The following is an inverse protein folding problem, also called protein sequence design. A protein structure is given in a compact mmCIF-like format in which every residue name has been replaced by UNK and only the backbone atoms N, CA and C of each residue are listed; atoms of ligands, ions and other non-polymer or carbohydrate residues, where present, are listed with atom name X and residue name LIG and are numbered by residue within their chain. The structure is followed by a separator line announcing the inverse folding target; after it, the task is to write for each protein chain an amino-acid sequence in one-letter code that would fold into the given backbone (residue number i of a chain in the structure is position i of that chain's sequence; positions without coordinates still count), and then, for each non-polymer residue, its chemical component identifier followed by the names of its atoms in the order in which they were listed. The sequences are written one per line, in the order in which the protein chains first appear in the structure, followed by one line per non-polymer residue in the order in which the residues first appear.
data_IF_192139458711
#
_entry.id   IF_192139458711
#
_cell.length_a   1.000
_cell.length_b   1.000
_cell.length_c   1.000
_cell.angle_alpha   90.00
_cell.angle_beta   90.00
_cell.angle_gamma   90.00
#
_symmetry.space_group_name_H-M   'P 1'
#
loop_
_entity.id
_entity.type
_entity.pdbx_description
1 polymer ?
#
# COMPACT_ATOMS: atom_id res chain seq x y z
N UNK A 1 -73.78 29.57 -22.51
CA UNK A 1 -74.44 28.33 -22.23
C UNK A 1 -73.85 26.85 -21.49
N UNK A 2 -74.22 26.28 -21.18
CA UNK A 2 -72.87 25.18 -20.70
C UNK A 2 -73.38 24.15 -21.97
N UNK A 3 -72.19 23.41 -22.42
CA UNK A 3 -72.18 21.84 -22.41
C UNK A 3 -70.92 20.59 -22.32
N UNK A 4 -70.63 20.08 -21.49
CA UNK A 4 -69.25 19.26 -21.32
C UNK A 4 -69.65 18.00 -22.45
N UNK A 5 -69.44 17.56 -22.92
CA UNK A 5 -68.97 15.98 -23.62
C UNK A 5 -67.47 15.03 -23.75
N UNK A 6 -67.76 14.50 -22.84
CA UNK A 6 -66.94 13.75 -22.98
C UNK A 6 -66.98 12.82 -23.59
N UNK A 7 -65.56 12.17 -24.73
CA UNK A 7 -65.49 10.87 -25.29
C UNK A 7 -63.66 10.46 -25.37
N UNK A 8 -63.45 9.54 -24.61
CA UNK A 8 -62.33 8.54 -24.88
C UNK A 8 -62.69 7.84 -25.87
N UNK A 9 -61.49 7.70 -26.76
CA UNK A 9 -60.84 6.25 -27.41
C UNK A 9 -59.45 6.73 -27.68
N UNK A 10 -58.84 5.53 -26.41
CA UNK A 10 -57.19 5.30 -26.95
C UNK A 10 -57.36 4.40 -28.44
N UNK A 11 -55.95 4.50 -28.77
CA UNK A 11 -55.59 3.43 -30.07
C UNK A 11 -53.74 3.87 -29.98
N UNK A 12 -52.92 3.28 -29.28
CA UNK A 12 -51.66 3.16 -29.97
C UNK A 12 -51.07 2.87 -31.24
N UNK A 13 -50.01 4.40 -31.76
CA UNK A 13 -49.22 3.13 -32.50
C UNK A 13 -47.80 4.31 -32.89
N UNK A 14 -46.91 3.21 -32.28
CA UNK A 14 -45.38 3.50 -32.22
C UNK A 14 -45.20 4.31 -33.49
N UNK A 15 -43.99 5.39 -33.26
CA UNK A 15 -43.22 5.46 -34.62
C UNK A 15 -41.80 5.98 -33.27
N UNK A 16 -40.85 4.99 -33.75
CA UNK A 16 -39.21 5.34 -33.47
C UNK A 16 -39.32 6.79 -34.18
N UNK A 17 -38.77 7.50 -33.49
CA UNK A 17 -37.98 9.01 -33.94
C UNK A 17 -36.40 8.47 -33.43
N UNK A 18 -35.61 8.50 -34.16
CA UNK A 18 -34.12 8.61 -33.67
C UNK A 18 -33.73 10.05 -34.05
N UNK A 19 -33.26 10.06 -32.69
CA UNK A 19 -32.08 11.10 -32.24
C UNK A 19 -30.90 11.35 -32.49
N UNK A 20 -30.22 11.66 -33.32
CA UNK A 20 -28.55 11.61 -33.12
C UNK A 20 -27.93 12.82 -32.80
N UNK A 21 -27.41 12.87 -31.31
CA UNK A 21 -26.34 14.14 -31.45
C UNK A 21 -26.08 13.84 -29.80
N UNK A 22 -25.57 12.70 -29.55
CA UNK A 22 -24.87 12.74 -28.50
C UNK A 22 -22.63 12.90 -28.67
N UNK A 23 -23.63 14.48 -27.94
CA UNK A 23 -21.59 15.06 -27.58
C UNK A 23 -21.21 14.26 -26.60
N UNK A 24 -19.83 13.62 -27.04
CA UNK A 24 -19.07 12.90 -26.04
C UNK A 24 -18.95 13.74 -24.69
N UNK A 25 -19.33 13.52 -23.22
CA UNK A 25 -19.31 14.01 -22.52
C UNK A 25 -17.90 13.26 -21.68
N UNK A 26 -16.60 13.82 -20.73
CA UNK A 26 -15.75 12.90 -20.59
C UNK A 26 -16.16 12.98 -18.83
N UNK A 27 -17.22 12.42 -18.27
CA UNK A 27 -17.69 12.35 -17.17
C UNK A 27 -18.00 10.74 -16.46
N UNK A 28 -16.86 10.08 -17.19
CA UNK A 28 -17.28 8.77 -15.87
C UNK A 28 -17.05 9.00 -14.86
N UNK A 29 -17.21 9.51 -14.15
CA UNK A 29 -17.47 9.95 -12.34
C UNK A 29 -17.98 8.68 -12.12
N UNK A 30 -17.31 7.62 -11.59
CA UNK A 30 -18.08 5.77 -10.73
C UNK A 30 -19.41 6.64 -10.37
N UNK A 31 -19.87 5.75 -10.68
CA UNK A 31 -21.10 4.78 -9.75
C UNK A 31 -20.58 4.06 -8.67
N UNK A 32 -19.97 4.14 -7.71
CA UNK A 32 -19.45 3.64 -6.31
C UNK A 32 -20.88 3.27 -6.11
N UNK A 33 -21.07 1.30 -5.78
CA UNK A 33 -22.04 0.84 -5.26
C UNK A 33 -21.98 1.46 -3.72
N UNK A 34 -23.68 1.00 -3.05
CA UNK A 34 -23.84 2.12 -1.46
C UNK A 34 -22.81 1.50 -0.84
N UNK A 35 -22.23 0.00 -0.81
CA UNK A 35 -21.37 -0.52 -0.67
C UNK A 35 -19.40 -0.05 -0.15
N UNK A 36 -19.23 0.48 -1.46
CA UNK A 36 -18.42 1.24 -1.62
C UNK A 36 -18.31 2.82 -0.97
N UNK A 37 -19.41 3.07 -0.83
CA UNK A 37 -19.32 4.22 -0.06
C UNK A 37 -18.76 4.42 1.53
N UNK A 38 -18.86 3.51 1.99
CA UNK A 38 -18.41 2.92 3.69
C UNK A 38 -17.49 2.31 3.85
N UNK A 39 -16.22 3.14 4.38
CA UNK A 39 -14.46 2.58 4.68
C UNK A 39 -15.18 1.03 5.24
N UNK A 40 -14.26 0.48 4.85
CA UNK A 40 -14.15 -0.91 5.37
C UNK A 40 -13.16 -0.94 6.36
N UNK A 41 -12.22 -0.04 6.73
CA UNK A 41 -11.80 0.01 8.12
C UNK A 41 -11.41 2.07 8.25
N UNK A 42 -11.84 1.91 9.75
CA UNK A 42 -11.11 2.96 10.17
C UNK A 42 -10.97 3.32 11.48
N UNK A 43 -9.91 4.25 11.69
CA UNK A 43 -9.24 4.22 12.93
C UNK A 43 -9.05 6.16 12.92
N UNK A 44 -9.05 6.44 14.00
CA UNK A 44 -8.85 7.79 14.99
C UNK A 44 -8.87 8.05 16.11
N UNK A 45 -8.01 7.05 16.70
CA UNK A 45 -7.31 6.74 17.97
C UNK A 45 -8.02 7.54 19.23
N UNK A 46 -9.57 7.75 18.75
CA UNK A 46 -10.35 7.88 19.57
C UNK A 46 -10.71 7.23 21.36
N UNK A 47 -10.17 5.68 21.07
CA UNK A 47 -10.16 5.02 22.35
C UNK A 47 -9.57 5.33 23.35
N UNK A 48 -8.58 5.97 22.71
CA UNK A 48 -7.00 6.30 23.73
C UNK A 48 -6.20 4.96 23.59
N UNK A 49 -6.22 4.16 23.11
CA UNK A 49 -5.54 2.45 22.62
C UNK A 49 -5.26 2.42 21.47
N UNK A 50 -4.15 1.76 21.27
CA UNK A 50 -4.30 1.19 20.16
C UNK A 50 -4.47 -0.61 20.10
N UNK A 51 -5.80 -0.72 19.50
CA UNK A 51 -6.51 -1.87 19.38
C UNK A 51 -5.47 -3.31 18.63
N UNK A 52 -4.66 -4.06 19.65
CA UNK A 52 -4.36 -5.47 18.81
C UNK A 52 -5.00 -6.07 17.90
N UNK A 53 -6.47 -6.24 18.12
CA UNK A 53 -7.19 -6.89 16.41
C UNK A 53 -6.81 -5.58 14.67
N UNK A 54 -6.71 -4.44 15.19
CA UNK A 54 -6.20 -3.88 14.02
C UNK A 54 -5.11 -3.64 13.87
N UNK A 55 -4.28 -3.63 14.72
CA UNK A 55 -2.88 -3.27 14.40
C UNK A 55 -1.98 -3.94 15.63
N UNK A 56 -0.91 -4.13 14.84
CA UNK A 56 0.31 -4.48 15.25
C UNK A 56 1.64 -3.36 15.64
N UNK A 57 2.54 -3.36 16.55
CA UNK A 57 3.30 -2.31 15.82
C UNK A 57 4.68 -3.29 15.92
N UNK A 58 5.12 -3.04 14.59
CA UNK A 58 6.54 -3.86 14.19
C UNK A 58 8.16 -3.70 14.63
N UNK A 59 8.34 -4.67 14.45
CA UNK A 59 9.87 -4.71 15.01
C UNK A 59 11.23 -5.89 14.19
N UNK A 60 11.46 -4.81 13.49
CA UNK A 60 12.01 -5.23 12.11
C UNK A 60 12.88 -4.60 11.55
N UNK A 61 14.44 -4.97 11.08
CA UNK A 61 15.18 -4.39 10.53
C UNK A 61 15.71 -4.79 8.94
N UNK A 62 14.94 -3.48 8.07
CA UNK A 62 15.40 -3.62 6.15
C UNK A 62 16.26 -2.72 6.50
N UNK A 63 17.04 -3.08 5.23
CA UNK A 63 18.12 -1.59 4.47
C UNK A 63 19.38 -2.08 5.24
N UNK A 64 19.95 -0.89 4.57
CA UNK A 64 21.28 -0.62 5.00
C UNK A 64 21.13 0.91 6.12
N UNK A 65 22.24 0.94 6.88
CA UNK A 65 22.53 2.08 7.46
C UNK A 65 21.37 2.51 8.65
N UNK A 66 20.88 1.59 9.02
CA UNK A 66 19.72 1.79 10.20
C UNK A 66 20.05 0.69 11.01
N UNK A 67 19.05 0.38 12.23
CA UNK A 67 18.90 -0.42 13.10
C UNK A 67 17.62 -0.98 13.50
N UNK A 68 16.25 -0.50 13.02
CA UNK A 68 15.36 -1.38 12.48
C UNK A 68 13.84 -0.19 13.19
N UNK A 69 13.04 -0.92 13.22
CA UNK A 69 11.58 -0.35 13.77
C UNK A 69 11.49 -1.61 14.88
N UNK A 70 10.59 0.08 16.16
CA UNK A 70 10.44 -1.28 17.69
C UNK A 70 9.08 -0.68 17.70
N UNK A 71 8.47 -1.45 18.80
CA UNK A 71 7.44 -1.53 19.03
C UNK A 71 7.13 0.15 20.07
N UNK A 72 8.37 -0.02 20.91
CA UNK A 72 8.60 1.09 21.86
C UNK A 72 8.47 2.63 21.61
N UNK A 73 8.97 2.90 20.12
CA UNK A 73 8.28 3.79 19.01
C UNK A 73 7.16 4.03 18.85
N UNK A 74 6.42 3.28 19.19
CA UNK A 74 4.68 3.73 18.48
C UNK A 74 3.72 3.73 19.93
N UNK A 75 3.04 4.88 20.01
CA UNK A 75 2.32 5.38 20.80
C UNK A 75 1.68 6.56 20.77
N UNK A 76 0.18 6.21 22.37
CA UNK A 76 -0.94 7.43 21.01
C UNK A 76 0.02 8.85 22.29
N UNK A 77 -0.45 10.05 21.74
CA UNK A 77 -0.63 11.54 22.30
C UNK A 77 -1.71 11.90 22.01
N UNK A 78 -1.49 13.63 22.75
CA UNK A 78 -2.30 14.27 22.02
C UNK A 78 -1.84 15.32 21.65
N UNK A 79 -2.80 15.74 20.53
CA UNK A 79 -2.69 17.22 19.45
C UNK A 79 -3.60 17.78 19.01
N UNK A 80 -3.48 18.68 18.59
CA UNK A 80 -4.08 19.83 17.84
C UNK A 80 -4.68 19.33 16.34
N UNK A 81 -5.51 18.84 15.47
CA UNK A 81 -5.71 18.35 14.57
C UNK A 81 -6.95 19.49 13.98
N UNK A 82 -6.65 20.75 13.16
CA UNK A 82 -8.13 21.13 12.56
C UNK A 82 -8.60 22.03 13.70
N UNK A 83 -7.77 22.15 14.16
CA UNK A 83 -8.11 23.24 15.81
C UNK A 83 -8.87 22.16 17.32
N UNK A 84 -8.76 21.31 16.99
CA UNK A 84 -9.48 20.12 17.86
C UNK A 84 -8.46 19.36 18.97
N UNK A 85 -8.64 19.75 19.88
CA UNK A 85 -7.59 18.44 20.78
C UNK A 85 -7.54 17.01 20.47
N UNK A 86 -7.38 16.09 19.95
CA UNK A 86 -7.82 14.75 20.09
C UNK A 86 -6.16 13.82 20.12
N UNK A 87 -6.82 12.21 20.20
CA UNK A 87 -5.36 11.53 20.40
C UNK A 87 -4.85 11.46 19.05
N UNK A 88 -3.86 11.39 18.80
CA UNK A 88 -2.93 10.71 17.91
C UNK A 88 -1.80 9.66 17.94
N UNK A 89 -1.73 8.73 16.74
CA UNK A 89 -0.28 8.10 16.64
C UNK A 89 0.69 8.90 16.69
N UNK A 90 1.64 8.72 17.82
CA UNK A 90 2.95 8.92 17.04
C UNK A 90 3.86 7.08 16.78
N UNK A 91 4.42 7.84 15.87
CA UNK A 91 5.65 6.89 15.32
C UNK A 91 6.94 7.58 15.30
N UNK A 92 8.12 7.65 16.52
CA UNK A 92 9.33 8.11 16.49
C UNK A 92 9.98 8.19 16.05
N UNK A 93 11.18 8.83 15.82
CA UNK A 93 12.72 8.33 15.41
C UNK A 93 13.83 8.62 16.36
N UNK A 94 14.68 8.15 16.31
CA UNK A 94 16.05 7.85 17.17
C UNK A 94 17.28 8.29 15.85
N UNK A 95 17.27 9.87 16.20
CA UNK A 95 18.72 10.01 15.14
C UNK A 95 20.20 9.65 15.40
N UNK A 96 21.06 10.45 15.09
CA UNK A 96 22.26 10.00 15.19
C UNK A 96 22.73 10.13 16.55
N UNK A 97 22.07 11.18 17.15
CA UNK A 97 22.70 11.70 18.68
C UNK A 97 21.85 11.25 19.61
N UNK A 98 21.10 10.44 19.42
CA UNK A 98 19.99 9.40 20.39
C UNK A 98 20.99 8.95 21.41
N UNK A 99 20.55 9.15 22.72
CA UNK A 99 21.37 8.84 23.85
C UNK A 99 20.26 8.14 24.71
N UNK A 100 19.16 8.03 24.47
CA UNK A 100 18.30 7.19 26.05
C UNK A 100 18.27 5.76 25.53
N UNK A 101 17.19 5.57 26.14
CA UNK A 101 17.58 3.69 26.42
C UNK A 101 17.10 2.72 25.68
N UNK A 102 16.18 3.52 24.98
CA UNK A 102 15.34 1.77 23.85
C UNK A 102 16.60 2.07 22.65
N UNK A 103 16.45 0.47 22.27
CA UNK A 103 17.67 0.32 21.31
C UNK A 103 16.81 -1.04 20.28
N UNK A 104 17.10 -0.81 18.99
CA UNK A 104 16.92 -1.68 18.25
C UNK A 104 17.86 -2.70 17.58
N UNK A 105 17.88 -3.34 16.30
CA UNK A 105 18.93 -4.28 15.96
C UNK A 105 20.38 -4.27 16.78
N UNK A 106 20.94 -5.12 17.02
CA UNK A 106 22.49 -5.25 17.80
C UNK A 106 22.24 -4.21 18.85
N UNK A 107 21.53 -4.12 19.44
CA UNK A 107 21.39 -2.59 21.17
C UNK A 107 22.09 -1.69 20.52
N UNK A 108 21.59 -0.96 19.16
CA UNK A 108 21.73 -0.33 18.77
C UNK A 108 21.17 1.41 19.32
N UNK A 109 21.04 2.28 19.51
CA UNK A 109 20.37 3.57 20.03
C UNK A 109 20.18 4.61 19.26
N UNK A 110 20.86 4.61 17.85
CA UNK A 110 20.23 5.61 16.75
C UNK A 110 19.71 4.75 15.63
N UNK A 111 19.59 5.52 14.93
CA UNK A 111 18.64 4.94 13.60
C UNK A 111 17.52 4.09 13.68
N UNK A 112 16.74 4.15 14.60
CA UNK A 112 15.65 3.19 15.24
C UNK A 112 14.25 4.06 14.81
N UNK A 113 13.73 3.74 14.03
CA UNK A 113 12.32 4.18 13.93
C UNK A 113 10.89 3.51 14.85
N UNK A 114 9.67 4.00 14.25
CA UNK A 114 8.71 3.15 14.44
C UNK A 114 7.79 3.28 13.80
N UNK A 115 7.08 1.93 13.41
CA UNK A 115 6.04 2.04 12.54
C UNK A 115 4.85 0.52 12.98
N UNK A 116 3.13 1.16 12.70
CA UNK A 116 2.39 0.34 13.25
C UNK A 116 1.93 -0.50 11.79
N UNK A 117 1.49 -1.58 11.66
CA UNK A 117 0.73 -2.38 10.71
C UNK A 117 -0.40 -2.53 10.56
N UNK A 118 -1.20 -2.97 9.88
CA UNK A 118 -2.93 -3.34 9.81
C UNK A 118 -2.71 -4.55 9.89
N UNK A 119 -3.69 -5.38 10.93
CA UNK A 119 -3.80 -7.01 10.88
C UNK A 119 -4.63 -7.17 9.26
N UNK A 120 -5.80 -6.49 9.20
CA UNK A 120 -6.04 -6.57 7.60
C UNK A 120 -5.16 -6.78 6.53
N UNK A 121 -6.01 -7.54 5.17
CA UNK A 121 -5.23 -7.05 4.57
C UNK A 121 -5.93 -6.03 3.37
N UNK A 122 -5.27 -5.19 2.18
CA UNK A 122 -6.40 -4.77 1.38
C UNK A 122 -5.55 -4.92 0.27
N UNK A 123 -6.50 -5.25 -0.79
CA UNK A 123 -6.29 -5.11 -2.35
C UNK A 123 -6.35 -3.89 -2.97
N UNK A 124 -7.46 -3.43 -4.09
CA UNK A 124 -7.73 -2.45 -4.47
C UNK A 124 -8.74 -1.46 -3.68
N UNK A 125 -8.62 -0.41 -3.74
CA UNK A 125 -9.63 0.72 -2.95
C UNK A 125 -8.91 1.87 -2.92
N UNK A 126 -9.30 2.87 -1.87
CA UNK A 126 -8.97 4.19 -1.73
C UNK A 126 -8.65 4.06 -0.07
N UNK A 127 -7.09 4.54 -0.13
CA UNK A 127 -6.62 4.43 1.51
C UNK A 127 -6.73 6.43 1.77
N UNK A 128 -6.81 6.72 3.21
CA UNK A 128 -6.98 7.80 3.48
C UNK A 128 -6.11 8.69 4.22
N UNK A 129 -5.20 9.08 4.58
CA UNK A 129 -4.41 9.35 6.04
C UNK A 129 -4.25 10.33 6.11
N UNK A 130 -4.68 10.99 7.14
CA UNK A 130 -4.19 12.43 8.08
C UNK A 130 -3.05 12.32 9.00
N UNK A 131 -1.98 12.58 8.44
CA UNK A 131 -0.35 12.86 8.95
C UNK A 131 0.12 14.51 9.01
N UNK A 132 1.05 14.36 9.46
CA UNK A 132 1.66 15.36 10.38
C UNK A 132 3.03 14.97 10.06
N UNK A 133 4.26 15.49 9.25
CA UNK A 133 5.52 15.38 9.36
C UNK A 133 6.15 16.33 10.01
N UNK A 134 7.15 15.45 11.13
CA UNK A 134 7.81 16.55 12.46
C UNK A 134 6.63 17.48 12.92
N UNK A 135 6.91 18.59 13.10
CA UNK A 135 6.21 19.51 13.31
C UNK A 135 6.65 20.97 13.67
N UNK A 136 5.84 21.88 13.50
CA UNK A 136 6.01 23.47 13.09
C UNK A 136 6.93 24.13 14.41
N UNK A 137 7.24 23.67 15.59
CA UNK A 137 7.93 24.18 16.46
C UNK A 137 8.95 23.70 17.17
N UNK A 138 10.27 24.09 16.82
CA UNK A 138 11.73 23.61 17.63
C UNK A 138 11.46 23.28 18.70
N UNK A 139 12.40 22.36 19.10
CA UNK A 139 12.43 21.32 20.41
C UNK A 139 13.87 21.40 20.39
N UNK A 140 14.92 21.04 21.75
CA UNK A 140 15.33 20.66 22.05
C UNK A 140 16.50 19.34 21.76
N UNK A 141 16.80 18.94 20.87
CA UNK A 141 17.26 17.61 20.44
C UNK A 141 16.61 17.64 19.34
N UNK A 142 15.68 18.21 18.72
CA UNK A 142 14.82 17.83 17.62
C UNK A 142 15.75 18.63 16.32
N UNK A 143 14.94 18.10 14.75
CA UNK A 143 16.32 18.85 13.58
C UNK A 143 16.09 19.73 13.39
N UNK A 144 17.25 21.03 12.73
CA UNK A 144 17.31 22.14 12.51
C UNK A 144 16.08 22.43 11.61
N UNK A 145 15.25 22.10 10.92
CA UNK A 145 13.88 22.49 10.05
C UNK A 145 12.77 21.10 11.05
N UNK A 146 12.13 21.46 11.59
CA UNK A 146 11.21 20.64 12.60
C UNK A 146 10.30 19.98 11.75
N UNK A 147 10.29 21.01 10.21
CA UNK A 147 9.13 20.30 9.41
C UNK A 147 9.98 19.28 8.42
N UNK A 148 10.84 19.34 8.71
CA UNK A 148 12.11 18.55 7.66
C UNK A 148 13.18 17.47 8.37
N UNK A 149 12.36 16.72 8.93
CA UNK A 149 13.67 15.79 9.74
C UNK A 149 14.30 14.87 9.02
N UNK A 150 15.46 15.46 8.08
CA UNK A 150 16.75 14.90 7.81
C UNK A 150 17.32 14.14 8.35
N UNK A 151 17.56 12.70 7.52
CA UNK A 151 17.58 11.48 7.33
C UNK A 151 16.80 10.56 8.40
N UNK A 152 15.92 10.76 8.18
CA UNK A 152 14.46 9.79 8.08
C UNK A 152 13.33 9.84 7.29
N UNK A 153 12.58 9.08 7.33
CA UNK A 153 11.68 8.61 6.01
C UNK A 153 10.19 8.23 6.61
N UNK A 154 9.62 9.69 6.79
CA UNK A 154 7.50 9.38 7.10
C UNK A 154 7.57 8.55 5.78
N UNK A 155 6.71 7.24 6.17
CA UNK A 155 6.22 6.73 5.12
C UNK A 155 4.71 6.23 5.32
N UNK A 156 3.67 6.36 4.27
CA UNK A 156 2.46 5.28 4.27
C UNK A 156 3.02 4.23 3.04
N UNK A 157 2.68 2.58 3.28
CA UNK A 157 2.89 1.92 1.88
C UNK A 157 1.64 0.60 2.51
N UNK A 158 1.83 0.40 1.30
CA UNK A 158 1.34 -1.41 1.81
C UNK A 158 2.29 -2.40 1.87
N UNK A 159 2.07 -3.15 2.22
CA UNK A 159 3.58 -4.49 2.07
C UNK A 159 2.91 -5.61 3.06
N UNK A 160 3.33 -6.36 2.03
CA UNK A 160 3.33 -8.02 2.55
C UNK A 160 3.99 -8.62 1.54
N UNK A 161 4.80 -10.14 2.37
CA UNK A 161 5.29 -10.83 1.48
C UNK A 161 5.11 -12.13 1.85
N UNK A 162 5.30 -13.52 0.85
CA UNK A 162 5.31 -14.48 1.27
C UNK A 162 6.65 -15.58 0.68
N UNK A 163 7.42 -15.97 1.73
CA UNK A 163 8.65 -17.18 1.27
C UNK A 163 7.92 -17.94 0.46
N UNK A 164 8.29 -18.70 -0.45
CA UNK A 164 8.40 -20.24 -1.21
C UNK A 164 9.26 -20.68 -1.63
N UNK A 165 9.66 -22.21 -1.12
CA UNK A 165 10.79 -22.76 -1.51
C UNK A 165 10.64 -23.57 -2.70
N UNK A 166 11.28 -23.69 -3.37
CA UNK A 166 11.72 -24.24 -4.10
C UNK A 166 12.71 -25.87 -4.05
N UNK A 167 12.74 -26.00 -5.16
CA UNK A 167 13.64 -27.73 -5.23
C UNK A 167 15.10 -27.13 -5.37
N UNK A 168 16.13 -26.96 -4.69
CA UNK A 168 17.22 -27.01 -4.58
C UNK A 168 18.22 -27.71 -5.94
N UNK A 169 17.77 -28.62 -6.10
CA UNK A 169 18.45 -29.61 -6.87
C UNK A 169 18.06 -29.26 -8.45
N UNK A 170 17.02 -28.84 -8.80
CA UNK A 170 16.23 -28.38 -9.81
C UNK A 170 15.73 -26.43 -9.94
N UNK A 171 16.31 -25.75 -9.17
CA UNK A 171 16.08 -24.50 -9.25
C UNK A 171 15.32 -23.56 -10.61
N UNK A 172 15.84 -23.95 -11.45
CA UNK A 172 15.55 -23.29 -12.73
C UNK A 172 14.11 -24.22 -13.33
N UNK A 173 13.34 -24.92 -12.73
CA UNK A 173 12.69 -25.47 -12.86
C UNK A 173 10.63 -25.48 -11.83
N UNK A 174 9.82 -25.51 -12.84
CA UNK A 174 8.72 -25.14 -11.78
C UNK A 174 7.96 -26.52 -11.18
N UNK A 175 7.43 -26.26 -9.90
CA UNK A 175 7.59 -27.58 -9.00
C UNK A 175 5.83 -27.96 -8.62
N UNK A 176 5.22 -28.70 -9.43
CA UNK A 176 4.10 -29.30 -9.42
C UNK A 176 3.65 -29.54 -8.29
N UNK A 177 4.76 -29.75 -7.05
CA UNK A 177 4.05 -30.03 -5.60
C UNK A 177 4.25 -28.77 -4.78
N UNK A 178 5.10 -27.74 -5.30
CA UNK A 178 4.56 -26.49 -5.00
C UNK A 178 4.37 -25.61 -5.88
N UNK A 179 3.10 -25.25 -6.26
CA UNK A 179 2.53 -24.11 -7.29
C UNK A 179 2.85 -23.04 -7.06
N UNK A 180 3.01 -22.55 -6.28
CA UNK A 180 4.07 -21.51 -5.86
C UNK A 180 4.71 -20.73 -6.41
N UNK A 181 5.96 -22.05 -6.32
CA UNK A 181 7.41 -21.92 -6.84
C UNK A 181 7.39 -21.67 -8.40
N UNK A 182 8.05 -20.57 -8.64
CA UNK A 182 8.23 -20.10 -10.02
C UNK A 182 9.65 -19.59 -10.36
N UNK A 183 10.23 -20.53 -11.15
CA UNK A 183 12.00 -19.93 -11.45
C UNK A 183 11.87 -18.85 -12.05
N UNK A 184 11.11 -18.09 -12.44
CA UNK A 184 11.86 -16.46 -12.90
C UNK A 184 11.69 -15.58 -12.13
N UNK A 185 11.39 -15.93 -10.34
CA UNK A 185 11.25 -15.11 -9.37
C UNK A 185 12.18 -15.22 -8.39
N UNK A 186 13.81 -15.99 -8.69
CA UNK A 186 14.26 -16.46 -7.68
C UNK A 186 14.78 -15.48 -6.53
N UNK A 187 14.50 -15.58 -5.32
CA UNK A 187 14.63 -14.72 -4.47
C UNK A 187 15.97 -14.64 -3.93
N UNK A 188 16.75 -13.95 -3.90
CA UNK A 188 18.29 -13.80 -3.31
C UNK A 188 19.60 -14.87 -4.51
N UNK A 189 18.95 -15.36 -5.07
CA UNK A 189 19.68 -16.43 -6.31
C UNK A 189 19.22 -17.51 -5.57
N UNK A 190 18.49 -17.82 -4.73
CA UNK A 190 18.52 -19.45 -4.18
C UNK A 190 17.41 -19.39 -5.18
N UNK A 191 17.04 -21.27 -5.04
CA UNK A 191 16.12 -21.54 -5.09
C UNK A 191 14.25 -21.70 -4.02
N UNK A 192 13.84 -20.20 -4.17
CA UNK A 192 12.88 -19.67 -3.22
C UNK A 192 12.55 -18.47 -4.11
N UNK A 193 11.13 -18.15 -3.73
CA UNK A 193 10.59 -17.08 -4.50
C UNK A 193 10.20 -16.28 -3.47
N UNK A 194 9.88 -14.74 -3.01
CA UNK A 194 9.74 -14.02 -2.20
C UNK A 194 8.49 -13.27 -2.92
N UNK A 195 7.20 -13.61 -2.92
CA UNK A 195 6.03 -12.81 -3.40
C UNK A 195 6.13 -11.67 -2.98
N UNK A 196 5.91 -10.59 -3.48
CA UNK A 196 5.83 -9.22 -2.96
C UNK A 196 4.69 -8.56 -3.84
N UNK A 197 3.80 -8.28 -2.89
CA UNK A 197 3.14 -7.12 -2.91
C UNK A 197 3.64 -5.53 -2.23
N UNK A 198 3.58 -4.44 -3.15
CA UNK A 198 3.85 -3.07 -2.10
C UNK A 198 3.55 -1.96 -2.77
N UNK A 199 2.89 -0.99 -2.56
CA UNK A 199 2.89 0.32 -2.82
C UNK A 199 3.15 1.36 -1.72
N UNK A 200 4.47 2.45 -2.63
CA UNK A 200 4.51 3.41 -1.03
C UNK A 200 3.83 4.61 -1.71
N UNK A 201 2.99 5.22 -1.12
CA UNK A 201 2.39 6.22 -1.28
C UNK A 201 2.08 7.15 0.14
N UNK A 202 3.18 8.10 0.16
CA UNK A 202 4.41 8.17 0.10
C UNK A 202 5.52 7.90 0.78
N UNK A 203 6.55 7.61 0.65
CA UNK A 203 8.04 7.96 1.44
C UNK A 203 8.34 9.52 1.20
N UNK A 204 8.83 9.96 1.93
CA UNK A 204 9.26 11.22 2.19
C UNK A 204 11.28 11.46 2.54
N UNK A 205 11.58 12.18 2.51
CA UNK A 205 13.03 12.55 2.65
C UNK A 205 14.42 12.21 2.12
N UNK A 206 13.99 11.53 1.04
CA UNK A 206 15.36 10.74 0.09
C UNK A 206 16.49 11.72 -0.01
N UNK A 207 17.60 11.45 1.26
CA UNK A 207 18.58 12.56 0.97
C UNK A 207 18.79 13.75 1.66
N UNK A 208 17.68 13.34 2.25
CA UNK A 208 16.68 15.02 3.48
C UNK A 208 15.79 15.76 2.19
N UNK A 209 15.56 15.28 1.21
CA UNK A 209 14.69 16.20 0.11
C UNK A 209 13.74 15.91 0.43
N UNK A 210 12.59 17.07 1.14
CA UNK A 210 11.36 16.69 1.18
C UNK A 210 10.15 17.51 0.66
N UNK A 211 10.92 17.89 -0.32
CA UNK A 211 10.14 18.28 -1.57
C UNK A 211 9.41 17.26 -2.79
N UNK A 212 10.08 15.88 -2.68
CA UNK A 212 9.74 15.07 -3.02
C UNK A 212 9.36 13.76 -2.26
N UNK A 213 8.19 13.21 -2.92
CA UNK A 213 7.94 11.89 -2.29
C UNK A 213 8.44 10.93 -3.24
N UNK A 214 8.68 9.95 -3.23
CA UNK A 214 8.99 8.19 -3.54
C UNK A 214 7.54 7.52 -3.32
N UNK A 215 7.10 7.56 -5.01
CA UNK A 215 5.66 6.90 -4.94
C UNK A 215 6.12 5.40 -6.30
N UNK A 216 6.54 4.26 -5.31
CA UNK A 216 6.83 2.86 -5.86
C UNK A 216 5.81 2.09 -6.03
N UNK A 217 5.42 1.28 -6.62
CA UNK A 217 4.82 -0.24 -7.48
C UNK A 217 5.86 -1.10 -7.40
N UNK A 218 5.62 -2.44 -6.20
CA UNK A 218 6.14 -3.54 -6.92
C UNK A 218 4.98 -4.64 -6.87
N UNK A 219 5.41 -4.90 -8.09
CA UNK A 219 4.88 -6.64 -8.49
C UNK A 219 5.76 -7.73 -8.38
N UNK A 220 5.59 -8.31 -7.37
CA UNK A 220 6.64 -9.27 -7.40
C UNK A 220 8.14 -9.02 -7.40
N UNK A 221 9.10 -9.29 -8.55
CA UNK A 221 10.22 -8.72 -8.76
C UNK A 221 10.94 -7.36 -9.70
N UNK A 222 9.24 -6.89 -10.01
CA UNK A 222 9.42 -5.62 -10.92
C UNK A 222 9.27 -4.46 -9.97
N UNK A 223 9.63 -3.81 -10.31
CA UNK A 223 9.13 -2.04 -9.80
C UNK A 223 9.31 -1.19 -10.51
N UNK A 224 8.52 -0.13 -10.23
CA UNK A 224 8.74 1.24 -10.54
C UNK A 224 8.48 2.66 -9.65
N UNK A 225 9.94 3.16 -9.53
CA UNK A 225 9.79 4.25 -8.70
C UNK A 225 9.49 5.79 -9.53
N UNK A 226 8.58 6.49 -8.95
CA UNK A 226 8.34 7.71 -9.16
C UNK A 226 8.39 8.99 -8.10
N UNK A 227 8.80 10.38 -8.44
CA UNK A 227 8.67 11.50 -7.84
C UNK A 227 7.97 12.32 -7.58
N UNK A 228 6.95 12.67 -6.66
CA UNK A 228 6.08 12.85 -6.91
C UNK A 228 6.22 14.54 -6.14
N UNK A 229 5.81 16.02 -6.56
CA UNK A 229 5.83 16.85 -5.64
C UNK A 229 5.19 16.94 -4.72
N UNK A 230 5.92 17.08 -3.12
CA UNK A 230 5.14 17.12 -2.23
C UNK A 230 5.27 18.14 -0.87
N UNK A 231 5.74 19.14 -1.28
CA UNK A 231 6.47 19.95 -0.99
C UNK A 231 5.21 21.16 0.09
N UNK A 232 3.92 21.04 -0.76
CA UNK A 232 2.40 21.64 0.15
C UNK A 232 1.91 20.82 1.22
N UNK A 233 2.93 19.80 1.87
CA UNK A 233 2.52 18.42 2.90
C UNK A 233 3.88 18.68 3.89
N UNK A 234 4.75 18.96 3.83
CA UNK A 234 5.80 18.73 4.71
C UNK A 234 6.38 20.50 5.60
N UNK A 235 5.48 21.45 5.42
CA UNK A 235 5.58 22.15 6.56
C UNK A 235 5.16 22.33 8.11
N UNK A 236 4.92 20.66 8.18
CA UNK A 236 4.88 20.56 9.86
C UNK A 236 3.47 20.77 10.02
N UNK A 237 2.34 20.88 9.38
CA UNK A 237 1.02 20.82 9.45
C UNK A 237 0.67 19.29 9.15
N UNK A 238 -0.98 18.95 9.73
CA UNK A 238 -1.41 18.09 8.89
C UNK A 238 -2.33 17.77 7.85
N UNK A 239 -1.95 17.13 7.16
CA UNK A 239 -2.25 16.74 5.62
C UNK A 239 -3.19 15.76 5.23
N UNK A 240 -3.93 15.43 3.95
CA UNK A 240 -4.76 14.11 3.83
C UNK A 240 -3.84 13.78 2.35
N UNK A 241 -3.55 12.44 2.86
CA UNK A 241 -2.77 11.45 1.66
C UNK A 241 -3.88 10.75 1.28
N UNK A 242 -4.17 10.57 -0.10
CA UNK A 242 -4.94 9.52 -0.53
C UNK A 242 -4.56 9.43 -1.54
N UNK A 243 -4.28 7.93 -1.06
CA UNK A 243 -4.00 6.97 -2.34
C UNK A 243 -5.12 6.22 -3.30
N UNK A 244 -5.43 6.08 -4.38
CA UNK A 244 -6.77 5.10 -4.80
C UNK A 244 -5.77 4.07 -5.90
N UNK A 245 -5.69 2.22 -5.75
CA UNK A 245 -5.34 1.40 -6.14
C UNK A 245 -6.73 0.85 -7.25
N UNK A 246 -6.22 0.61 -8.05
CA UNK A 246 -7.12 -0.01 -9.32
C UNK A 246 -6.35 -1.35 -9.62
N UNK A 247 -7.14 -2.05 -9.71
CA UNK A 247 -6.94 -3.96 -10.24
C UNK A 247 -7.69 -4.52 -11.31
N UNK A 248 -7.08 -4.86 -12.54
CA UNK A 248 -8.52 -5.23 -13.34
C UNK A 248 -7.96 -7.06 -14.06
N UNK A 249 -8.87 -7.96 -14.82
CA UNK A 249 -8.65 -8.44 -15.07
C UNK A 249 -8.43 -8.67 -17.18
N UNK A 250 -7.20 -8.97 -17.29
CA UNK A 250 -7.02 -8.92 -18.30
C UNK A 250 -6.73 -10.29 -19.49
N UNK A 251 -7.72 -10.51 -20.53
CA UNK A 251 -7.67 -11.91 -21.20
C UNK A 251 -6.48 -12.27 -21.83
N UNK A 252 -6.11 -13.50 -21.43
CA UNK A 252 -4.75 -13.82 -21.67
C UNK A 252 -4.99 -15.50 -22.31
N UNK A 253 -4.77 -15.35 -23.53
CA UNK A 253 -5.42 -16.00 -24.69
C UNK A 253 -4.64 -17.29 -25.11
N UNK A 254 -3.09 -16.88 -24.63
CA UNK A 254 -1.72 -17.86 -24.76
C UNK A 254 -2.22 -18.77 -23.92
N UNK A 255 -2.48 -18.85 -22.64
CA UNK A 255 -1.99 -20.17 -21.70
C UNK A 255 -3.48 -21.47 -21.61
N UNK A 256 -3.44 -22.43 -22.29
CA UNK A 256 -4.24 -23.49 -21.74
C UNK A 256 -4.05 -24.91 -20.47
N UNK A 257 -5.28 -25.32 -20.55
CA UNK A 257 -5.22 -26.38 -19.17
C UNK A 257 -4.17 -27.22 -18.66
N UNK A 258 -3.31 -27.75 -19.50
CA UNK A 258 -2.37 -28.18 -18.69
C UNK A 258 -0.85 -27.44 -18.82
N UNK A 259 -0.85 -26.29 -18.85
CA UNK A 259 -0.11 -25.08 -18.43
C UNK A 259 0.36 -24.64 -17.27
N UNK A 260 -0.97 -25.03 -16.50
CA UNK A 260 -1.36 -24.21 -15.19
C UNK A 260 -1.95 -25.32 -14.10
N UNK A 261 -1.67 -24.81 -12.86
CA UNK A 261 -2.65 -25.66 -11.98
C UNK A 261 -2.64 -24.53 -11.08
N UNK A 262 -4.28 -25.20 -10.12
CA UNK A 262 -5.42 -24.65 -9.24
C UNK A 262 -4.21 -24.89 -7.52
N UNK A 263 -4.68 -23.68 -6.81
CA UNK A 263 -3.80 -23.44 -5.77
C UNK A 263 -4.60 -22.10 -5.52
N UNK A 264 -4.54 -22.49 -3.90
CA UNK A 264 -5.29 -21.42 -2.95
C UNK A 264 -6.51 -21.06 -3.92
N UNK A 265 -7.17 -21.22 -4.79
CA UNK A 265 -8.56 -20.61 -5.40
C UNK A 265 -8.34 -20.04 -6.83
N UNK A 266 -7.15 -19.85 -7.07
CA UNK A 266 -6.59 -19.52 -8.31
C UNK A 266 -5.74 -20.60 -9.33
N UNK A 267 -5.42 -19.94 -10.63
CA UNK A 267 -4.27 -20.54 -11.85
C UNK A 267 -2.80 -20.21 -11.87
N UNK A 268 -1.86 -21.22 -11.56
CA UNK A 268 -0.96 -20.63 -11.90
C UNK A 268 -0.21 -21.00 -12.68
N UNK A 269 0.48 -20.30 -13.55
CA UNK A 269 1.69 -20.79 -14.63
C UNK A 269 3.06 -21.71 -13.83
N UNK A 270 2.92 -22.69 -14.56
CA UNK A 270 3.72 -24.14 -14.92
C UNK A 270 4.53 -24.26 -15.84
N UNK A 271 4.67 -23.82 -16.51
CA UNK A 271 5.15 -23.94 -17.81
C UNK A 271 6.27 -22.69 -18.65
N UNK A 272 7.22 -23.33 -18.66
CA UNK A 272 8.40 -22.19 -18.73
C UNK A 272 8.21 -21.55 -20.22
N UNK A 273 7.52 -22.29 -21.02
CA UNK A 273 7.38 -21.64 -22.53
C UNK A 273 6.50 -20.65 -22.16
N UNK A 274 5.76 -20.16 -21.02
CA UNK A 274 4.73 -18.81 -21.52
C UNK A 274 5.85 -17.90 -20.85
N UNK A 275 6.44 -16.89 -21.28
CA UNK A 275 7.13 -15.84 -21.61
C UNK A 275 6.43 -14.80 -19.94
N UNK A 276 7.49 -14.72 -18.67
CA UNK A 276 7.21 -14.42 -17.35
C UNK A 276 6.81 -12.95 -17.53
N UNK A 277 7.36 -11.96 -18.77
CA UNK A 277 7.00 -10.66 -18.53
C UNK A 277 5.57 -10.30 -19.09
N UNK A 278 4.69 -11.26 -19.64
CA UNK A 278 3.40 -11.34 -19.57
C UNK A 278 2.51 -11.77 -18.53
N UNK A 279 2.59 -12.24 -17.42
CA UNK A 279 2.21 -12.51 -16.07
C UNK A 279 2.74 -11.86 -14.52
N UNK A 280 3.96 -11.92 -15.12
CA UNK A 280 4.58 -11.10 -13.86
C UNK A 280 4.24 -11.70 -12.25
N UNK A 281 4.72 -13.48 -12.60
CA UNK A 281 4.25 -13.99 -11.46
C UNK A 281 2.91 -13.49 -11.08
N UNK A 282 1.67 -13.41 -11.52
CA UNK A 282 0.46 -13.36 -10.63
C UNK A 282 -0.24 -14.21 -11.32
N UNK A 283 -1.24 -14.70 -10.67
CA UNK A 283 -1.81 -15.72 -10.24
C UNK A 283 -3.11 -15.55 -11.99
N UNK A 284 -3.67 -16.24 -12.52
CA UNK A 284 -5.24 -16.31 -13.68
C UNK A 284 -6.63 -16.90 -13.01
N UNK A 285 -7.41 -15.89 -13.50
CA UNK A 285 -8.91 -16.58 -13.56
C UNK A 285 -9.05 -17.52 -14.68
N UNK A 286 -9.88 -18.80 -14.13
CA UNK A 286 -10.35 -19.42 -15.13
C UNK A 286 -11.83 -19.04 -15.61
N UNK A 287 -11.33 -18.93 -17.59
CA UNK A 287 -12.99 -18.13 -17.97
C UNK A 287 -13.67 -19.27 -18.54
N UNK A 288 -12.94 -20.93 -18.51
CA UNK A 288 -13.87 -21.79 -19.98
C UNK A 288 -12.50 -22.74 -19.84
N UNK A 289 -12.75 -23.81 -20.77
CA UNK A 289 -11.68 -24.49 -21.58
C UNK A 289 -10.60 -23.69 -22.14
N UNK A 290 -9.44 -23.79 -21.45
CA UNK A 290 -8.29 -23.42 -22.27
C UNK A 290 -8.48 -21.66 -22.44
N UNK A 291 -9.13 -21.30 -21.64
CA UNK A 291 -9.52 -19.42 -21.43
C UNK A 291 -8.81 -18.96 -19.87
N UNK A 292 -8.33 -18.30 -19.78
CA UNK A 292 -7.82 -17.59 -18.84
C UNK A 292 -7.79 -16.19 -18.78
N UNK A 293 -7.77 -15.23 -17.48
CA UNK A 293 -7.53 -14.06 -17.57
C UNK A 293 -6.21 -13.41 -16.64
N UNK A 294 -6.10 -13.67 -16.72
CA UNK A 294 -4.73 -12.50 -15.72
C UNK A 294 -5.07 -11.72 -15.23
N UNK A 295 -4.92 -12.13 -13.22
CA UNK A 295 -5.39 -10.57 -12.30
C UNK A 295 -4.10 -9.38 -12.92
N UNK A 296 -4.12 -8.70 -13.22
CA UNK A 296 -3.17 -7.65 -13.49
C UNK A 296 -3.74 -6.21 -12.37
N UNK A 297 -2.73 -5.63 -12.15
CA UNK A 297 -3.03 -4.04 -11.81
C UNK A 297 -3.34 -3.07 -13.13
N UNK A 298 -4.05 -1.91 -12.34
CA UNK A 298 -4.18 -0.94 -13.72
C UNK A 298 -3.71 0.36 -13.44
N UNK A 299 -4.04 0.96 -12.56
CA UNK A 299 -3.48 2.19 -12.23
C UNK A 299 -3.85 2.34 -10.58
N UNK A 300 -2.84 3.27 -10.12
CA UNK A 300 -2.41 3.74 -8.73
C UNK A 300 -2.58 5.45 -8.77
N UNK A 301 -3.57 6.61 -8.18
CA UNK A 301 -3.53 7.62 -8.01
C UNK A 301 -3.36 8.39 -7.12
N UNK A 302 -2.84 9.32 -6.58
CA UNK A 302 -2.55 9.92 -5.37
C UNK A 302 -2.68 11.55 -5.39
N UNK A 303 -3.57 11.79 -4.27
CA UNK A 303 -3.41 13.09 -4.13
C UNK A 303 -3.42 13.57 -2.27
N UNK A 304 -2.84 14.95 -2.61
CA UNK A 304 -2.24 15.33 -1.17
C UNK A 304 -3.81 16.78 -1.09
N UNK A 305 -4.21 16.73 -0.24
CA UNK A 305 -5.35 17.69 0.38
C UNK A 305 -6.81 17.61 -0.79
N UNK A 306 -6.48 16.59 -1.62
CA UNK A 306 -7.37 16.89 -2.40
C UNK A 306 -7.27 17.15 -4.35
N UNK A 307 -5.25 17.60 -4.00
CA UNK A 307 -5.16 17.65 -5.02
C UNK A 307 -4.40 16.81 -5.95
N UNK A 308 -4.44 16.23 -6.90
CA UNK A 308 -3.46 15.65 -7.64
C UNK A 308 -2.09 15.52 -7.67
N UNK A 309 -1.25 14.46 -7.20
CA UNK A 309 0.17 14.83 -7.54
C UNK A 309 0.50 13.80 -8.20
N UNK A 310 0.07 12.40 -8.47
CA UNK A 310 0.34 11.69 -9.36
C UNK A 310 -0.40 10.72 -9.90
N UNK A 311 0.50 9.77 -10.68
CA UNK A 311 -0.14 8.83 -11.31
C UNK A 311 1.12 7.44 -11.38
N UNK A 312 0.43 5.98 -11.35
CA UNK A 312 1.14 5.30 -11.50
C UNK A 312 0.45 4.25 -12.36
N UNK A 313 1.36 3.62 -13.05
CA UNK A 313 0.45 2.24 -14.17
C UNK A 313 1.93 1.33 -14.39
N UNK A 314 3.23 1.47 -14.13
CA UNK A 314 3.51 0.12 -14.29
C UNK A 314 3.80 -0.94 -12.69
N UNK A 315 3.96 -1.82 -13.01
CA UNK A 315 3.95 -3.35 -12.01
C UNK A 315 3.06 -2.69 -10.67
N UNK A 316 1.98 -1.87 -10.92
CA UNK A 316 0.70 -1.82 -10.10
C UNK A 316 0.64 -3.21 -9.52
N UNK A 317 0.65 -3.47 -7.79
CA UNK A 317 0.40 -5.16 -7.57
C UNK A 317 -1.06 -4.96 -7.66
N UNK A 318 -1.49 -6.58 -7.13
CA UNK A 318 -2.81 -7.14 -7.19
C UNK A 318 -3.28 -8.09 -5.78
N UNK A 319 -2.07 -8.24 -5.34
CA UNK A 319 -2.54 -9.29 -4.30
C UNK A 319 -2.51 -8.14 -2.80
N UNK A 320 -3.41 -8.60 -2.06
CA UNK A 320 -4.05 -7.72 -1.05
C UNK A 320 -2.82 -8.05 0.39
N UNK A 321 -2.30 -6.69 0.42
CA UNK A 321 -1.08 -6.53 1.65
C UNK A 321 -1.69 -6.08 2.65
N UNK A 322 -0.82 -5.78 4.14
CA UNK A 322 -1.79 -5.06 4.75
C UNK A 322 -0.52 -3.56 5.19
N UNK A 323 -1.67 -2.39 5.44
CA UNK A 323 -1.34 -1.22 5.52
C UNK A 323 -0.07 -0.85 6.55
N UNK A 324 0.88 -0.47 6.49
CA UNK A 324 2.07 0.52 7.19
C UNK A 324 2.08 1.75 7.21
N UNK A 325 2.67 2.28 8.45
CA UNK A 325 2.45 3.55 8.50
C UNK A 325 3.39 4.04 9.51
N UNK A 326 4.43 4.91 9.57
CA UNK A 326 5.54 5.45 10.25
C UNK A 326 6.66 5.97 9.69
N UNK A 327 7.43 5.60 10.77
CA UNK A 327 9.22 6.71 10.12
C UNK A 327 9.85 6.00 10.30
N UNK A 328 10.99 5.68 9.45
CA UNK A 328 12.24 4.67 9.18
C UNK A 328 13.28 5.40 8.90
N UNK A 329 14.70 5.03 9.24
CA UNK A 329 16.09 5.91 8.73
C UNK A 329 16.94 5.31 8.17
N UNK A 330 16.37 4.73 6.86
CA UNK A 330 17.52 3.84 5.83
C UNK A 330 18.92 4.86 5.56
N UNK A 331 19.85 4.06 5.10
CA UNK A 331 20.76 4.50 4.75
C UNK A 331 20.22 6.09 3.76
N UNK A 332 19.63 5.62 2.64
CA UNK A 332 19.54 6.71 1.57
C UNK A 332 18.82 7.95 2.14
N UNK A 333 18.31 7.95 3.37
CA UNK A 333 18.00 8.91 4.03
C UNK A 333 18.68 10.19 4.52
N UNK A 334 19.97 9.70 4.25
CA UNK A 334 21.27 10.69 4.53
C UNK A 334 21.45 10.78 6.30
N UNK A 335 21.84 11.98 6.70
CA UNK A 335 22.84 12.31 8.00
C UNK A 335 20.95 12.43 9.00
N UNK A 336 21.26 12.34 10.17
CA UNK A 336 20.10 12.53 10.64
C UNK A 336 20.79 13.18 12.28
N UNK A 337 21.10 14.42 12.18
CA UNK A 337 21.94 14.96 13.14
C UNK A 337 20.97 15.71 14.31
N UNK A 338 20.27 15.05 15.17
CA UNK A 338 19.22 15.22 16.00
C UNK A 338 19.18 13.95 17.10
N UNK A 339 18.34 14.32 17.96
CA UNK A 339 17.62 13.15 18.92
C UNK A 339 16.66 12.76 18.74
N UNK A 340 15.49 13.20 18.15
CA UNK A 340 14.29 12.33 18.40
C UNK A 340 14.17 13.27 17.24
N UNK A 341 12.69 12.68 16.54
CA UNK A 341 12.09 13.04 15.39
C UNK A 341 10.95 12.73 15.39
N UNK A 342 9.70 12.62 14.63
CA UNK A 342 8.65 11.90 14.50
C UNK A 342 7.39 12.26 13.40
N UNK A 343 6.18 10.95 13.00
CA UNK A 343 5.69 11.19 12.16
C UNK A 343 4.27 11.30 13.03
N UNK A 344 3.32 12.35 13.15
CA UNK A 344 1.75 11.80 13.89
C UNK A 344 0.48 11.46 12.97
N UNK A 345 -0.45 10.30 13.25
CA UNK A 345 -0.98 10.11 12.33
C UNK A 345 -2.70 10.22 12.74
N UNK A 346 -3.11 11.03 12.40
CA UNK A 346 -4.57 11.73 13.08
C UNK A 346 -5.76 10.66 12.70
N UNK A 347 -5.57 10.42 11.35
CA UNK A 347 -6.95 9.14 11.22
C UNK A 347 -6.22 8.36 9.89
N UNK A 348 -6.97 7.33 9.67
CA UNK A 348 -6.64 6.19 8.74
C UNK A 348 -8.27 5.90 7.95
N UNK A 349 -8.65 5.95 6.79
CA UNK A 349 -9.98 5.44 6.13
C UNK A 349 -9.60 4.52 5.15
N UNK A 350 -10.21 3.05 4.79
CA UNK A 350 -9.75 2.65 3.70
C UNK A 350 -11.47 2.00 3.36
N UNK A 351 -11.59 2.27 1.84
CA UNK A 351 -12.36 1.46 1.31
C UNK A 351 -11.92 0.63 0.09
N UNK A 352 -12.91 -0.31 0.32
CA UNK A 352 -12.36 -1.55 -0.82
C UNK A 352 -12.98 -1.65 -2.04
N UNK A 353 -12.80 -1.94 -3.50
CA UNK A 353 -13.29 -1.41 -4.44
C UNK A 353 -13.69 -3.23 -4.79
N UNK A 354 -13.22 -4.25 -4.41
CA UNK A 354 -13.49 -4.94 -4.39
C UNK A 354 -13.32 -5.68 -6.39
N UNK A 355 -12.28 -4.96 -6.80
CA UNK A 355 -12.13 -4.84 -8.30
C UNK A 355 -11.97 -6.91 -8.77
N UNK A 356 -12.61 -7.05 -10.32
CA UNK A 356 -12.31 -8.35 -10.75
C UNK A 356 -10.53 -8.97 -10.45
N UNK A 357 -10.03 -7.99 -10.38
CA UNK A 357 -8.33 -8.33 -10.74
C UNK A 357 -7.76 -8.28 -9.11
N UNK A 358 -8.60 -8.15 -8.14
CA UNK A 358 -8.33 -8.32 -6.83
C UNK A 358 -7.64 -10.06 -6.43
N UNK A 359 -6.43 -10.14 -5.29
CA UNK A 359 -5.99 -11.60 -5.53
C UNK A 359 -6.40 -11.56 -4.13
N UNK A 360 -6.92 -12.30 -3.20
CA UNK A 360 -6.73 -12.03 -1.68
C UNK A 360 -6.34 -13.95 -1.36
N UNK A 361 -5.62 -13.67 -0.01
CA UNK A 361 -5.38 -15.55 0.46
C UNK A 361 -4.28 -15.85 0.16
N UNK A 362 -3.41 -15.12 -0.87
CA UNK A 362 -1.95 -15.51 -1.22
C UNK A 362 -1.19 -15.21 -0.57
N UNK A 363 -1.19 -13.61 0.23
CA UNK A 363 -0.37 -13.33 1.34
C UNK A 363 -1.21 -12.76 2.32
N UNK A 364 -0.91 -13.75 3.80
CA UNK A 364 -2.02 -14.14 4.70
C UNK A 364 -0.76 -13.77 5.95
N UNK A 365 0.23 -13.60 6.19
CA UNK A 365 1.06 -13.78 7.82
C UNK A 365 1.58 -12.40 7.76
N UNK A 366 1.08 -12.31 9.36
CA UNK A 366 2.17 -10.91 9.42
C UNK A 366 3.55 -11.07 9.45
N UNK A 367 3.85 -10.21 9.22
CA UNK A 367 5.21 -9.47 8.80
C UNK A 367 6.52 -9.96 10.29
N UNK A 368 6.70 -11.02 10.32
CA UNK A 368 7.90 -11.56 10.72
C UNK A 368 8.99 -10.49 11.98
N UNK A 369 9.03 -10.80 12.81
CA UNK A 369 10.50 -9.96 13.43
C UNK A 369 11.43 -10.85 12.65
N UNK A 370 12.61 -9.46 12.61
CA UNK A 370 13.99 -10.93 12.42
C UNK A 370 15.11 -9.74 13.89
N UNK A 371 14.62 -9.37 14.96
CA UNK A 371 15.16 -9.26 16.08
C UNK A 371 14.50 -9.32 17.57
N UNK A 372 14.52 -9.69 18.30
CA UNK A 372 13.88 -10.23 19.84
C UNK A 372 14.04 -8.42 20.64
N UNK A 373 13.27 -8.22 21.26
CA UNK A 373 12.80 -6.94 21.87
C UNK A 373 14.04 -6.62 23.00
N UNK A 374 15.65 -7.48 23.34
CA UNK A 374 16.28 -7.23 23.89
C UNK A 374 17.61 -6.51 22.51
N UNK A 375 17.48 -6.19 21.17
CA UNK A 375 17.71 -6.21 19.58
C UNK A 375 18.85 -7.42 19.25
N UNK A 376 18.81 -8.36 19.97
CA UNK A 376 19.36 -9.74 19.39
C UNK A 376 18.70 -10.34 18.14
N UNK A 377 19.23 -10.81 17.21
CA UNK A 377 18.83 -11.09 15.72
C UNK A 377 18.40 -12.70 16.12
N UNK A 378 16.97 -12.72 15.15
CA UNK A 378 16.10 -13.99 15.55
C UNK A 378 16.77 -14.56 13.99
N UNK A 379 17.31 -15.93 13.90
CA UNK A 379 17.34 -16.57 12.99
C UNK A 379 16.54 -16.49 11.79
#
# INVERSE_FOLDING_TARGET
MHSYLSLQILLFLSLFLVDPLLADDPSEGRLLTQKQLKPVFEEDWSSGKIDEKKWYRLQKKWGTGNYGVVPENVYLDEDIVKGQKQNVLICEAHGDRYSGKITGWKKKRSRVGGVIVSKPFFASGKFEVVMKIGDTRSYEGGPENPAHPCGSIPAIWTYSYRWVEGNASHPQKFSSSNPLYNPHIPAYGMAANEYWSELDFPEIGKQGDFSKGLYNTFCQNRHDSQLFDVSPATDGEYHVFTTEWKTQLRPFEDVKDHQVVKHLGYWWIQDESIPFDKYLGNPLKKLGPDQYALYSGDVVTHWIDGEIVGTNRKYVPVMAAQLNLGIWLPEWAGPAPWQTSQVSIASVKVWQYDNPGDVHGVLVDDITNNFGPDGQIIP
#
